data_IF_439899865865
#
_entry.id   IF_439899865865
#
_cell.length_a   1.000
_cell.length_b   1.000
_cell.length_c   1.000
_cell.angle_alpha   90.00
_cell.angle_beta   90.00
_cell.angle_gamma   90.00
#
_symmetry.space_group_name_H-M   'P 1'
#
loop_
_entity.id
_entity.type
_entity.pdbx_description
1 polymer ?
#
# COMPACT_ATOMS: atom_id res chain seq x y z
N UNK A 1 -33.48 -0.34 -43.30
CA UNK A 1 -32.05 -0.40 -42.64
C UNK A 1 -32.14 -0.46 -41.03
N UNK A 2 -32.23 -1.54 -41.18
CA UNK A 2 -31.81 -1.18 -39.19
C UNK A 2 -30.80 -0.64 -38.83
N UNK A 3 -30.40 0.55 -38.32
CA UNK A 3 -29.31 0.95 -37.30
C UNK A 3 -28.88 0.66 -36.15
N UNK A 4 -27.93 -0.50 -35.84
CA UNK A 4 -27.94 -0.76 -34.67
C UNK A 4 -26.68 0.25 -33.66
N UNK A 5 -28.09 1.13 -32.49
CA UNK A 5 -27.20 2.37 -32.11
C UNK A 5 -26.63 1.23 -30.88
N UNK A 6 -25.20 1.19 -31.28
CA UNK A 6 -24.44 0.73 -30.04
C UNK A 6 -24.59 1.63 -28.73
N UNK A 7 -25.32 1.01 -27.55
CA UNK A 7 -25.51 1.41 -26.55
C UNK A 7 -24.28 1.88 -25.98
N UNK A 8 -23.07 2.92 -26.38
CA UNK A 8 -22.18 3.04 -24.91
C UNK A 8 -22.70 3.88 -23.96
N UNK A 9 -22.31 3.40 -22.91
CA UNK A 9 -22.77 4.11 -21.47
C UNK A 9 -22.16 5.57 -21.65
N UNK A 10 -22.80 6.61 -21.84
CA UNK A 10 -22.15 8.15 -21.82
C UNK A 10 -21.29 8.11 -20.26
N UNK A 11 -19.87 8.76 -20.63
CA UNK A 11 -19.13 8.56 -19.78
C UNK A 11 -19.73 9.99 -18.66
N UNK A 12 -19.61 9.70 -17.17
CA UNK A 12 -20.09 10.41 -16.34
C UNK A 12 -19.18 11.70 -16.03
N UNK A 13 -19.31 13.47 -16.31
CA UNK A 13 -19.09 13.94 -16.13
C UNK A 13 -17.52 14.38 -15.57
N UNK A 14 -16.34 14.63 -16.43
CA UNK A 14 -15.04 14.81 -16.24
C UNK A 14 -14.16 13.30 -16.00
N UNK A 15 -14.85 12.35 -16.31
CA UNK A 15 -14.29 11.25 -16.60
C UNK A 15 -14.10 10.22 -17.76
N UNK A 16 -13.37 9.87 -18.03
CA UNK A 16 -12.77 9.19 -19.45
C UNK A 16 -13.41 8.06 -19.54
N UNK A 17 -13.58 7.48 -21.03
CA UNK A 17 -13.70 5.60 -21.33
C UNK A 17 -12.40 5.03 -21.51
N UNK A 18 -12.78 3.85 -20.81
CA UNK A 18 -11.63 2.94 -20.36
C UNK A 18 -12.05 1.33 -21.01
N UNK A 19 -13.19 1.27 -21.86
CA UNK A 19 -13.73 0.24 -22.38
C UNK A 19 -12.33 -0.99 -22.95
N UNK A 20 -11.38 -0.01 -23.64
CA UNK A 20 -10.59 -0.56 -24.34
C UNK A 20 -9.02 -1.13 -23.79
N UNK A 21 -9.19 -0.94 -22.50
CA UNK A 21 -8.44 -1.67 -21.21
C UNK A 21 -9.18 -2.60 -20.24
N UNK A 22 -10.19 -2.78 -20.89
CA UNK A 22 -10.91 -3.78 -19.86
C UNK A 22 -10.28 -4.92 -19.34
N UNK A 23 -9.45 -5.60 -20.41
CA UNK A 23 -8.71 -7.25 -20.24
C UNK A 23 -7.21 -6.32 -19.06
N UNK A 24 -6.79 -5.17 -19.36
CA UNK A 24 -6.29 -4.47 -18.38
C UNK A 24 -6.29 -4.30 -17.24
N UNK A 25 -7.50 -3.96 -17.07
CA UNK A 25 -8.27 -3.54 -15.50
C UNK A 25 -8.37 -4.89 -14.80
N UNK A 26 -8.73 -5.88 -15.41
CA UNK A 26 -8.84 -7.04 -14.83
C UNK A 26 -7.93 -8.23 -14.24
N UNK A 27 -7.23 -7.60 -15.63
CA UNK A 27 -5.51 -8.36 -14.96
C UNK A 27 -4.65 -7.82 -13.84
N UNK A 28 -5.22 -6.30 -13.86
CA UNK A 28 -5.03 -5.64 -12.68
C UNK A 28 -5.42 -6.14 -11.07
N UNK A 29 -6.75 -6.44 -11.53
CA UNK A 29 -7.69 -6.68 -10.46
C UNK A 29 -7.36 -7.92 -9.62
N UNK A 30 -7.00 -9.31 -10.75
CA UNK A 30 -6.25 -10.04 -9.89
C UNK A 30 -4.75 -9.90 -9.54
N UNK A 31 -4.11 -9.16 -10.09
CA UNK A 31 -2.74 -8.55 -9.34
C UNK A 31 -2.74 -8.38 -8.53
N UNK A 32 -3.67 -7.53 -7.93
CA UNK A 32 -4.04 -7.01 -6.68
C UNK A 32 -4.36 -7.86 -5.45
N UNK A 33 -4.82 -9.05 -5.89
CA UNK A 33 -5.39 -9.82 -5.15
C UNK A 33 -4.72 -10.83 -4.30
N UNK A 34 -3.63 -11.06 -5.87
CA UNK A 34 -2.84 -12.27 -5.38
C UNK A 34 -2.12 -11.35 -4.70
N UNK A 35 -1.58 -10.43 -4.60
CA UNK A 35 -0.36 -9.61 -3.59
C UNK A 35 -1.27 -9.23 -2.39
N UNK A 36 -2.01 -8.72 -2.30
CA UNK A 36 -2.94 -9.34 -0.66
C UNK A 36 -2.68 -9.99 -0.15
N UNK A 37 -2.85 -11.22 -0.55
CA UNK A 37 -2.90 -12.68 -0.33
C UNK A 37 -1.43 -13.02 0.20
N UNK A 38 -0.69 -13.17 -0.50
CA UNK A 38 0.60 -13.08 -0.69
C UNK A 38 1.26 -12.50 0.64
N UNK A 39 0.54 -10.90 0.59
CA UNK A 39 1.40 -9.99 1.88
C UNK A 39 0.73 -10.57 3.45
N UNK A 40 -0.47 -10.88 3.25
CA UNK A 40 -1.06 -11.98 4.20
C UNK A 40 -0.17 -13.09 4.68
N UNK A 41 -0.32 -13.92 3.48
CA UNK A 41 0.73 -15.25 4.06
C UNK A 41 2.26 -14.89 4.93
N UNK A 42 2.58 -13.71 3.99
CA UNK A 42 4.25 -13.41 4.48
C UNK A 42 4.01 -13.19 5.88
N UNK A 43 2.94 -12.45 6.43
CA UNK A 43 2.97 -12.02 7.46
C UNK A 43 2.80 -12.82 8.76
N UNK A 44 1.74 -13.85 8.47
CA UNK A 44 1.71 -14.74 9.08
C UNK A 44 2.51 -15.85 8.97
N UNK A 45 3.58 -15.96 8.04
CA UNK A 45 4.89 -17.02 7.85
C UNK A 45 6.08 -16.15 9.23
N UNK A 46 6.21 -15.06 9.20
CA UNK A 46 6.80 -13.95 9.76
C UNK A 46 6.46 -14.21 11.23
N UNK A 47 4.92 -14.09 11.67
CA UNK A 47 4.70 -14.12 12.81
C UNK A 47 5.65 -15.55 13.34
N UNK A 48 5.58 -16.41 12.79
CA UNK A 48 5.70 -17.87 13.41
C UNK A 48 7.04 -17.89 13.91
N UNK A 49 7.77 -16.89 12.78
CA UNK A 49 9.46 -17.24 13.20
C UNK A 49 9.63 -16.48 14.05
N UNK A 50 9.16 -15.17 14.31
CA UNK A 50 9.31 -13.86 15.26
C UNK A 50 9.53 -14.15 16.99
N UNK A 51 7.69 -15.44 16.65
CA UNK A 51 7.29 -15.70 18.01
C UNK A 51 8.70 -16.98 18.55
N UNK A 52 8.90 -17.67 17.22
CA UNK A 52 10.04 -18.73 17.79
C UNK A 52 11.35 -17.75 18.19
N UNK A 53 11.44 -16.94 17.75
CA UNK A 53 12.98 -16.47 17.98
C UNK A 53 12.72 -15.69 19.71
N UNK A 54 11.87 -14.54 19.71
CA UNK A 54 11.47 -14.19 20.88
C UNK A 54 12.32 -12.87 21.19
N UNK A 55 13.47 -12.84 22.16
CA UNK A 55 14.40 -11.88 22.38
C UNK A 55 15.66 -12.38 21.83
N UNK A 56 15.66 -13.04 20.73
CA UNK A 56 17.29 -13.52 20.02
C UNK A 56 16.86 -13.20 18.90
N UNK A 57 17.84 -12.35 17.97
CA UNK A 57 18.22 -11.77 16.95
C UNK A 57 18.41 -12.45 15.68
N UNK A 58 18.75 -13.73 15.52
CA UNK A 58 19.49 -14.89 14.95
C UNK A 58 19.06 -16.15 14.87
N UNK A 59 18.19 -16.13 13.78
CA UNK A 59 18.16 -17.63 13.60
C UNK A 59 18.51 -18.41 12.54
N UNK A 60 18.59 -19.89 12.87
CA UNK A 60 19.47 -20.88 12.59
C UNK A 60 18.56 -21.99 11.33
N UNK A 61 18.80 -22.47 10.43
CA UNK A 61 18.44 -23.21 9.74
C UNK A 61 20.28 -24.38 9.10
N UNK A 62 20.60 -25.65 9.98
CA UNK A 62 21.11 -26.35 9.75
C UNK A 62 22.48 -25.63 10.26
N UNK A 63 22.69 -25.22 11.35
CA UNK A 63 23.50 -24.26 11.80
C UNK A 63 23.98 -22.91 10.80
N UNK A 64 23.13 -22.75 9.58
CA UNK A 64 23.26 -21.43 8.58
C UNK A 64 22.44 -20.35 9.62
N UNK A 65 22.98 -19.17 9.30
CA UNK A 65 21.79 -18.04 9.67
C UNK A 65 20.87 -18.03 8.90
N UNK A 66 19.49 -17.64 9.08
CA UNK A 66 18.69 -17.23 7.78
C UNK A 66 17.72 -16.63 8.13
N UNK A 67 17.34 -16.12 9.30
CA UNK A 67 16.40 -15.27 10.05
C UNK A 67 17.24 -13.71 10.83
N UNK A 68 16.93 -12.74 10.44
CA UNK A 68 17.40 -12.02 11.67
C UNK A 68 15.90 -10.88 12.22
N UNK A 69 15.86 -10.57 13.69
CA UNK A 69 14.53 -9.59 13.75
C UNK A 69 15.45 -8.99 15.21
N UNK A 70 15.68 -7.76 15.26
CA UNK A 70 16.15 -6.96 15.45
C UNK A 70 16.06 -5.68 16.74
N UNK A 71 15.88 -5.59 17.32
CA UNK A 71 15.05 -4.46 17.79
C UNK A 71 15.94 -2.54 17.72
N UNK A 72 15.23 -1.73 16.95
CA UNK A 72 16.26 -0.53 16.79
C UNK A 72 15.12 0.74 17.09
N UNK A 73 15.64 1.46 18.26
CA UNK A 73 15.16 3.12 17.84
C UNK A 73 15.30 3.74 17.30
N UNK A 74 13.98 3.98 16.60
CA UNK A 74 13.64 5.20 15.70
C UNK A 74 12.97 6.62 16.41
N UNK A 75 14.21 7.22 16.49
CA UNK A 75 13.27 8.94 16.83
C UNK A 75 12.63 9.50 15.94
N UNK A 76 11.71 9.92 16.01
CA UNK A 76 10.32 10.62 14.96
C UNK A 76 9.90 11.92 16.03
N UNK A 77 9.93 12.85 15.43
CA UNK A 77 9.29 14.15 15.86
C UNK A 77 7.67 14.02 16.04
N UNK A 78 7.13 14.25 17.12
CA UNK A 78 5.75 14.55 17.23
C UNK A 78 5.31 15.47 16.53
N UNK A 79 4.68 15.23 15.57
CA UNK A 79 4.01 16.47 14.63
C UNK A 79 2.90 17.01 15.53
N UNK A 80 2.20 16.22 16.22
CA UNK A 80 1.24 16.51 16.76
C UNK A 80 1.45 17.06 17.95
N UNK A 81 2.59 16.71 18.74
CA UNK A 81 3.09 17.98 20.19
C UNK A 81 3.25 18.99 19.70
N UNK A 82 4.31 19.10 18.34
CA UNK A 82 5.02 20.25 17.87
C UNK A 82 3.86 21.27 17.52
N UNK A 83 2.22 20.99 16.78
CA UNK A 83 1.11 21.71 16.40
C UNK A 83 0.85 22.18 17.41
N UNK A 84 0.99 21.34 18.70
CA UNK A 84 -0.14 21.98 19.70
C UNK A 84 0.28 22.96 20.75
N UNK A 85 2.14 22.79 20.65
CA UNK A 85 2.89 23.77 21.32
C UNK A 85 3.45 24.82 21.04
N UNK A 86 3.93 24.80 19.46
CA UNK A 86 4.70 25.64 18.08
C UNK A 86 3.77 25.62 17.23
N UNK A 87 2.44 26.08 17.04
CA UNK A 87 1.72 26.18 15.48
C UNK A 87 2.51 26.90 14.49
N UNK A 88 2.84 28.05 15.23
CA UNK A 88 3.52 29.04 14.26
C UNK A 88 4.73 28.62 13.34
N UNK A 89 5.51 27.85 13.99
CA UNK A 89 6.98 27.00 13.29
C UNK A 89 6.49 25.86 12.68
N UNK A 90 5.15 25.11 13.14
CA UNK A 90 4.65 23.95 12.49
C UNK A 90 4.08 24.24 11.06
N UNK A 91 3.89 25.09 10.75
CA UNK A 91 2.93 25.48 10.04
C UNK A 91 4.37 26.72 8.84
N UNK A 92 5.19 27.23 9.44
CA UNK A 92 6.51 27.92 8.80
C UNK A 92 6.91 26.70 7.87
N UNK A 93 7.29 25.20 8.13
CA UNK A 93 7.41 24.35 7.88
C UNK A 93 6.48 23.29 6.89
N UNK A 94 5.59 23.80 6.76
CA UNK A 94 4.29 23.15 6.28
C UNK A 94 5.11 23.28 4.70
N UNK A 95 5.40 21.90 3.75
CA UNK A 95 5.45 22.36 2.24
C UNK A 95 4.24 21.07 1.80
N UNK A 96 3.62 22.37 0.77
CA UNK A 96 2.53 21.66 0.41
C UNK A 96 2.74 21.22 -1.22
N UNK A 97 2.79 20.19 -1.13
CA UNK A 97 2.64 19.31 -2.80
C UNK A 97 1.58 18.85 -3.50
N UNK A 98 0.76 18.77 -4.73
CA UNK A 98 0.03 18.13 -5.53
C UNK A 98 0.47 16.79 -5.61
N UNK A 99 -0.63 15.30 -5.20
CA UNK A 99 -0.08 14.45 -5.13
C UNK A 99 -1.28 13.79 -6.01
N UNK A 100 -1.28 12.77 -7.09
CA UNK A 100 -1.83 11.79 -7.45
C UNK A 100 -2.09 10.51 -7.00
N UNK A 101 -3.28 10.36 -6.40
CA UNK A 101 -3.04 8.90 -5.95
C UNK A 101 -3.74 7.79 -7.00
N UNK A 102 -3.08 6.77 -7.60
CA UNK A 102 -4.02 5.83 -8.27
C UNK A 102 -4.81 4.65 -7.47
N UNK A 103 -5.90 5.09 -7.40
CA UNK A 103 -6.79 3.91 -6.58
C UNK A 103 -7.97 3.28 -8.03
N UNK A 104 -7.65 2.22 -8.18
CA UNK A 104 -8.61 0.78 -8.48
C UNK A 104 -10.07 0.91 -7.85
N UNK A 105 -10.69 1.42 -8.56
CA UNK A 105 -12.31 1.37 -7.66
C UNK A 105 -12.85 -0.19 -7.94
N UNK A 106 -13.17 -0.21 -6.77
CA UNK A 106 -13.90 -1.97 -7.07
C UNK A 106 -15.49 -1.95 -7.78
#
# INVERSE_FOLDING_TARGET
>A
MSTWTYLGTDPVPGSVVLDDLEIVLEYLRRVKQRQRYYTELRESLELVIKDRLGETEVGTLRGVPVATFKKSLRISVSIARLRALHPDVAKACEDIAEVRTFVLLG
#
